data_IF_000843162931
#
_entry.id   IF_000843162931
#
_cell.length_a   1.000
_cell.length_b   1.000
_cell.length_c   1.000
_cell.angle_alpha   90.00
_cell.angle_beta   90.00
_cell.angle_gamma   90.00
#
_symmetry.space_group_name_H-M   'P 1'
#
loop_
_entity.id
_entity.type
_entity.pdbx_description
1 polymer ?
#
# COMPACT_ATOMS: atom_id res chain seq x y z
N UNK A 1 6.61 -47.56 9.72
CA UNK A 1 6.50 -47.14 8.47
C UNK A 1 5.56 -45.96 8.86
N UNK A 2 5.45 -45.05 8.94
CA UNK A 2 4.75 -43.74 9.47
C UNK A 2 4.18 -43.14 8.20
N UNK A 3 3.04 -43.04 7.69
CA UNK A 3 1.85 -42.13 7.30
C UNK A 3 2.54 -40.76 7.24
N UNK A 4 2.98 -40.18 6.62
CA UNK A 4 3.23 -38.60 6.49
C UNK A 4 2.65 -37.76 5.22
N UNK A 5 1.84 -37.43 4.91
CA UNK A 5 1.48 -36.78 3.65
C UNK A 5 1.48 -35.19 4.37
N UNK A 6 2.33 -34.80 3.87
CA UNK A 6 2.34 -33.08 3.68
C UNK A 6 1.67 -32.54 2.64
N UNK A 7 0.00 -32.15 3.34
CA UNK A 7 -0.36 -31.44 2.77
C UNK A 7 -0.02 -29.94 3.31
N UNK A 8 1.15 -29.43 2.13
CA UNK A 8 1.54 -27.65 1.62
C UNK A 8 0.37 -27.52 1.05
N UNK A 9 -0.65 -26.63 1.20
CA UNK A 9 -1.45 -25.85 0.76
C UNK A 9 -1.22 -25.19 -0.30
N UNK A 10 -1.78 -24.93 -1.72
CA UNK A 10 -1.36 -24.01 -2.50
C UNK A 10 -2.00 -22.99 -2.38
N UNK A 11 -1.22 -21.91 -1.99
CA UNK A 11 -1.59 -20.42 -1.93
C UNK A 11 -0.33 -19.63 -2.27
N UNK A 12 0.62 -19.37 -2.50
CA UNK A 12 1.47 -18.47 -2.91
C UNK A 12 0.99 -17.32 -2.89
N UNK A 13 0.30 -16.63 -1.71
CA UNK A 13 -0.11 -15.25 -1.46
C UNK A 13 1.35 -14.83 -1.75
N UNK A 14 2.20 -14.10 -2.69
CA UNK A 14 3.15 -13.10 -3.30
C UNK A 14 3.57 -12.60 -2.25
N UNK A 15 4.21 -13.49 -1.53
CA UNK A 15 5.33 -12.25 0.13
C UNK A 15 6.08 -11.61 -0.76
N UNK A 16 5.54 -10.52 -0.69
CA UNK A 16 6.29 -9.22 -1.16
C UNK A 16 7.46 -8.89 -0.18
N UNK A 17 8.77 -9.74 -0.38
CA UNK A 17 9.75 -9.00 0.47
C UNK A 17 9.91 -7.64 0.81
N UNK A 18 10.02 -7.60 2.25
CA UNK A 18 9.87 -6.11 3.26
C UNK A 18 9.22 -6.63 3.98
N UNK A 19 7.97 -7.49 4.25
CA UNK A 19 7.23 -7.60 5.94
C UNK A 19 8.04 -7.47 7.07
N UNK A 20 9.15 -6.76 7.47
CA UNK A 20 9.91 -6.35 8.57
C UNK A 20 9.68 -4.89 9.09
N UNK A 21 9.32 -4.05 7.85
CA UNK A 21 9.57 -2.70 8.41
C UNK A 21 8.16 -2.10 8.37
N UNK A 22 7.66 -1.98 9.82
CA UNK A 22 6.16 -0.53 9.96
C UNK A 22 6.09 0.23 9.35
N UNK A 23 6.84 0.57 9.04
CA UNK A 23 6.52 2.03 8.48
C UNK A 23 6.38 1.50 6.82
N UNK A 24 6.51 0.81 6.04
CA UNK A 24 5.92 0.37 4.75
C UNK A 24 4.23 0.77 4.90
N UNK A 25 4.04 -0.32 5.85
CA UNK A 25 2.23 -0.44 6.26
C UNK A 25 2.35 0.89 6.67
N UNK A 26 2.70 1.74 7.22
CA UNK A 26 2.21 3.18 7.98
C UNK A 26 2.32 4.36 6.49
N UNK A 27 3.09 4.00 5.59
CA UNK A 27 3.42 4.69 4.32
C UNK A 27 1.83 4.20 3.30
N UNK A 28 1.78 2.81 3.40
CA UNK A 28 0.61 2.23 2.75
C UNK A 28 -0.61 2.62 3.14
N UNK A 29 -0.68 2.77 4.63
CA UNK A 29 -2.30 3.19 5.28
C UNK A 29 -2.33 4.32 4.93
N UNK A 30 -1.55 5.47 5.09
CA UNK A 30 -1.26 6.78 4.46
C UNK A 30 -1.78 7.19 3.08
N UNK A 31 -1.05 6.48 2.53
CA UNK A 31 -1.34 6.70 0.89
C UNK A 31 -2.47 6.20 0.17
N UNK A 32 -3.55 5.22 1.29
CA UNK A 32 -4.43 4.62 0.83
C UNK A 32 -5.58 5.97 1.32
N UNK A 33 -5.35 6.68 2.69
CA UNK A 33 -6.43 7.90 3.12
C UNK A 33 -6.11 9.01 1.88
N UNK A 34 -4.96 9.39 1.80
CA UNK A 34 -5.06 10.51 0.38
C UNK A 34 -5.83 9.57 -0.73
N UNK A 35 -5.93 8.68 -1.41
CA UNK A 35 -6.93 8.01 -2.35
C UNK A 35 -7.93 8.55 -2.21
N UNK A 36 -8.33 7.76 -0.94
CA UNK A 36 -10.13 7.91 -0.45
C UNK A 36 -10.31 9.23 -0.34
N UNK A 37 -9.33 10.26 0.57
CA UNK A 37 -9.81 11.35 0.30
C UNK A 37 -9.89 12.57 -0.79
N UNK A 38 -8.82 12.30 -1.88
CA UNK A 38 -9.44 12.73 -3.41
C UNK A 38 -10.64 11.75 -4.07
N UNK A 39 -10.71 10.86 -3.83
CA UNK A 39 -12.30 10.42 -4.41
C UNK A 39 -13.52 10.98 -3.63
N UNK A 40 -13.15 11.88 -2.51
CA UNK A 40 -14.56 12.41 -1.76
C UNK A 40 -14.45 13.53 -2.39
N UNK A 41 -13.29 14.11 -3.05
CA UNK A 41 -13.27 15.40 -3.60
C UNK A 41 -12.50 16.59 -3.61
N UNK A 42 -11.47 15.88 -2.43
CA UNK A 42 -10.31 16.90 -1.78
C UNK A 42 -9.66 17.08 -3.33
N UNK A 43 -8.97 18.27 -3.24
CA UNK A 43 -8.20 18.43 -4.66
C UNK A 43 -6.73 18.10 -3.74
N UNK A 44 -5.44 17.57 -4.91
CA UNK A 44 -4.59 17.46 -5.13
C UNK A 44 -3.67 18.65 -4.38
N UNK A 45 -3.96 19.42 -4.15
CA UNK A 45 -3.05 20.76 -3.58
C UNK A 45 -3.64 20.58 -1.84
N UNK A 46 -4.85 20.78 -1.41
CA UNK A 46 -5.18 20.46 -0.14
C UNK A 46 -4.80 19.18 0.36
N UNK A 47 -4.38 18.12 -0.16
CA UNK A 47 -4.04 17.13 -0.34
C UNK A 47 -2.10 16.89 0.13
N UNK A 48 -1.61 17.47 -1.21
CA UNK A 48 -0.42 18.20 -0.97
C UNK A 48 0.28 19.33 0.38
N UNK A 49 -0.40 20.28 0.87
CA UNK A 49 -0.44 20.89 2.22
C UNK A 49 -0.92 20.10 3.74
N UNK A 50 -2.20 19.19 3.46
CA UNK A 50 -2.80 18.68 4.75
C UNK A 50 -1.61 17.48 5.13
N UNK A 51 -0.75 17.02 4.31
CA UNK A 51 0.44 15.84 4.37
C UNK A 51 1.76 16.51 4.02
N UNK A 52 2.01 17.60 3.57
CA UNK A 52 3.53 18.14 3.43
C UNK A 52 4.15 17.18 2.51
N UNK A 53 3.53 17.03 1.82
CA UNK A 53 4.04 16.27 0.52
C UNK A 53 3.38 17.34 -0.78
N UNK A 54 4.58 16.47 -1.70
CA UNK A 54 4.51 17.93 -3.08
C UNK A 54 3.38 17.19 -3.95
N UNK A 55 2.87 17.92 -4.71
CA UNK A 55 1.55 17.43 -6.09
C UNK A 55 1.93 16.38 -6.59
N UNK A 56 3.14 16.49 -7.23
CA UNK A 56 3.63 15.48 -7.96
C UNK A 56 3.65 14.16 -7.38
N UNK A 57 3.96 13.89 -5.74
CA UNK A 57 4.24 12.60 -4.73
C UNK A 57 2.32 12.56 -4.84
N UNK A 58 1.75 13.10 -4.75
CA UNK A 58 0.17 13.07 -4.56
C UNK A 58 -0.20 12.27 -5.89
N UNK A 59 0.13 12.96 -6.82
CA UNK A 59 -0.35 12.62 -8.45
C UNK A 59 0.38 10.85 -8.00
N UNK A 60 1.65 10.60 -8.14
CA UNK A 60 2.46 9.14 -7.98
C UNK A 60 1.37 8.56 -6.78
N UNK A 61 0.94 8.63 -5.86
CA UNK A 61 -0.13 8.22 -5.02
C UNK A 61 -1.35 7.95 -5.66
N UNK A 62 -1.66 8.35 -6.77
CA UNK A 62 -3.26 8.29 -6.59
C UNK A 62 -3.06 7.93 -7.95
N UNK A 63 -2.26 7.73 -8.83
CA UNK A 63 -2.10 7.26 -10.03
C UNK A 63 -0.89 6.20 -10.38
N UNK A 64 -0.15 6.02 -9.42
CA UNK A 64 0.91 5.46 -9.37
C UNK A 64 0.46 3.73 -8.80
N UNK A 65 0.15 2.42 -9.63
CA UNK A 65 0.26 1.42 -9.12
C UNK A 65 1.63 1.36 -8.25
N UNK A 66 1.38 1.13 -7.15
CA UNK A 66 3.23 0.29 -7.23
C UNK A 66 2.98 -1.00 -7.83
N UNK A 67 4.06 -1.07 -8.71
CA UNK A 67 4.39 -2.61 -8.96
C UNK A 67 5.00 -3.66 -7.72
#
# INVERSE_FOLDING_TARGET
MLLGQLFTSPLEKKRAWGANSGIRSKLKKRNEAIKLAFEEGTTMKELAENYFLSENTIRNIIYQKTC
#
